data_IF_447753869889
#
_entry.id   IF_447753869889
#
_cell.length_a   1.000
_cell.length_b   1.000
_cell.length_c   1.000
_cell.angle_alpha   90.00
_cell.angle_beta   90.00
_cell.angle_gamma   90.00
#
_symmetry.space_group_name_H-M   'P 1'
#
loop_
_entity.id
_entity.type
_entity.pdbx_description
1 polymer ?
#
# COMPACT_ATOMS: atom_id res chain seq x y z
N UNK A 1 -10.52 -17.73 4.93
CA UNK A 1 -10.65 -17.07 3.59
C UNK A 1 -11.54 -15.95 3.82
N UNK A 2 -10.57 -15.25 3.48
CA UNK A 2 -10.81 -13.78 3.37
C UNK A 2 -11.70 -13.12 2.62
N UNK A 3 -12.48 -11.84 3.19
CA UNK A 3 -13.58 -11.67 2.19
C UNK A 3 -12.87 -10.52 1.46
N UNK A 4 -11.63 -9.80 1.62
CA UNK A 4 -11.41 -8.70 0.64
C UNK A 4 -9.62 -8.80 0.89
N UNK A 5 -8.37 -9.14 0.11
CA UNK A 5 -7.43 -9.05 0.52
C UNK A 5 -6.93 -7.30 -0.37
N UNK A 6 -6.28 -6.78 0.61
CA UNK A 6 -5.54 -5.36 -0.11
C UNK A 6 -3.75 -5.56 -0.35
N UNK A 7 -3.53 -5.33 -1.26
CA UNK A 7 -1.98 -5.24 -2.02
C UNK A 7 -1.86 -3.82 -2.02
N UNK A 8 -0.31 -3.59 -0.88
CA UNK A 8 -0.65 -2.41 -0.53
C UNK A 8 -1.00 -1.31 0.57
N UNK A 9 0.08 -0.94 1.13
CA UNK A 9 -0.33 -0.13 2.36
C UNK A 9 -0.69 1.47 2.15
N UNK A 10 0.00 2.42 0.73
CA UNK A 10 -0.29 3.29 0.53
C UNK A 10 -1.71 3.69 0.97
N UNK A 11 -2.08 5.38 0.38
CA UNK A 11 -3.23 5.94 0.90
C UNK A 11 -4.01 5.24 0.30
N UNK A 12 -4.38 4.62 -0.83
CA UNK A 12 -5.36 3.92 -1.40
C UNK A 12 -5.47 2.79 -0.56
N UNK A 13 -4.74 1.64 -0.45
CA UNK A 13 -4.95 0.55 0.36
C UNK A 13 -5.52 1.17 1.75
N UNK A 14 -4.87 1.71 2.44
CA UNK A 14 -5.13 2.40 3.72
C UNK A 14 -6.70 2.77 4.06
N UNK A 15 -6.59 3.97 2.72
CA UNK A 15 -8.94 3.96 2.38
C UNK A 15 -9.53 3.08 2.87
N UNK A 16 -9.13 2.16 1.30
CA UNK A 16 -10.32 0.92 1.32
C UNK A 16 -10.17 -0.20 2.58
N UNK A 17 -9.01 -0.17 3.23
CA UNK A 17 -8.92 -1.07 4.75
C UNK A 17 -9.64 -0.26 5.84
N UNK A 18 -10.02 0.92 5.54
CA UNK A 18 -10.93 1.91 6.86
C UNK A 18 -12.37 1.15 6.39
N UNK A 19 -12.57 1.66 5.28
CA UNK A 19 -14.10 1.28 4.93
C UNK A 19 -14.56 -0.28 5.06
N UNK A 20 -13.80 -0.98 4.39
CA UNK A 20 -13.90 -2.45 4.76
C UNK A 20 -14.19 -3.11 6.20
N UNK A 21 -13.21 -1.98 7.31
CA UNK A 21 -13.81 -2.88 8.22
C UNK A 21 -14.45 -1.84 9.21
N UNK A 22 -15.25 -0.68 8.35
CA UNK A 22 -16.36 -0.31 8.76
C UNK A 22 -17.52 -1.30 8.58
N UNK A 23 -17.66 -1.85 7.29
CA UNK A 23 -18.63 -2.80 6.65
C UNK A 23 -18.38 -4.04 7.30
N UNK A 24 -17.31 -4.07 8.58
CA UNK A 24 -17.29 -5.29 9.01
C UNK A 24 -17.26 -6.84 8.25
N UNK A 25 -16.03 -6.00 6.91
CA UNK A 25 -15.42 -7.30 6.69
C UNK A 25 -14.31 -7.91 6.81
N UNK A 26 -14.14 -9.09 6.44
CA UNK A 26 -12.54 -10.20 6.69
C UNK A 26 -11.54 -9.45 5.79
N UNK A 27 -10.58 -8.65 6.01
CA UNK A 27 -9.70 -7.78 5.74
C UNK A 27 -8.36 -8.13 6.11
N UNK A 28 -7.56 -8.06 4.93
CA UNK A 28 -6.15 -8.19 5.49
C UNK A 28 -5.42 -7.08 4.53
N UNK A 29 -4.60 -6.51 4.98
CA UNK A 29 -3.40 -5.47 4.36
C UNK A 29 -2.27 -6.41 4.20
N UNK A 30 -1.76 -6.70 2.85
CA UNK A 30 -0.53 -7.18 2.53
C UNK A 30 0.65 -6.08 2.20
N UNK A 31 1.53 -5.77 2.77
CA UNK A 31 2.41 -4.52 2.29
C UNK A 31 4.35 -5.48 2.70
N UNK A 32 4.87 -5.12 1.27
CA UNK A 32 6.15 -5.80 0.96
C UNK A 32 7.17 -4.91 2.15
N UNK A 33 6.58 -3.32 1.92
CA UNK A 33 8.27 -2.61 2.15
C UNK A 33 8.19 -2.96 4.39
N UNK A 34 9.04 -2.38 5.00
CA UNK A 34 8.86 -2.29 6.51
C UNK A 34 8.18 -1.29 6.73
N UNK A 35 8.29 -0.26 6.33
CA UNK A 35 7.40 0.85 6.45
C UNK A 35 6.18 1.24 5.29
N UNK A 36 5.03 1.01 6.16
CA UNK A 36 4.12 1.32 5.07
C UNK A 36 4.05 3.26 4.26
N UNK A 37 2.76 3.36 3.83
CA UNK A 37 2.32 5.00 3.31
C UNK A 37 3.29 4.86 1.68
N UNK A 38 3.36 4.14 0.91
CA UNK A 38 3.86 4.10 -0.61
C UNK A 38 4.82 5.39 -0.97
N UNK A 39 4.43 6.08 -1.66
CA UNK A 39 5.69 7.29 -2.13
C UNK A 39 4.94 8.49 -1.30
N UNK A 40 4.19 8.55 -1.12
CA UNK A 40 3.96 10.04 -0.10
C UNK A 40 5.02 9.73 1.25
N UNK A 41 5.33 8.86 1.40
CA UNK A 41 6.93 9.16 2.85
C UNK A 41 7.56 10.21 1.93
N UNK A 42 8.13 9.94 1.24
CA UNK A 42 9.63 10.90 0.45
C UNK A 42 8.86 12.49 0.07
N UNK A 43 7.63 13.07 0.29
CA UNK A 43 6.86 14.27 0.30
C UNK A 43 7.69 14.96 1.52
N UNK A 44 8.56 15.98 1.41
CA UNK A 44 8.69 17.08 2.72
C UNK A 44 7.98 17.84 2.96
N UNK A 45 7.04 18.27 1.98
CA UNK A 45 6.05 19.46 2.46
C UNK A 45 4.69 19.17 1.66
N UNK A 46 3.63 18.73 2.84
CA UNK A 46 2.30 18.60 2.25
C UNK A 46 1.20 19.80 2.89
N UNK A 47 1.33 20.73 1.91
CA UNK A 47 -0.16 22.08 2.85
C UNK A 47 -0.82 22.00 2.30
N UNK A 48 -1.87 21.30 1.07
CA UNK A 48 -2.65 21.48 0.71
C UNK A 48 -3.52 19.52 1.08
N UNK A 49 -2.96 18.80 1.88
CA UNK A 49 -4.10 18.23 2.48
C UNK A 49 -5.04 18.49 3.53
N UNK A 50 -6.15 18.30 3.24
CA UNK A 50 -7.67 19.32 4.11
C UNK A 50 -7.67 18.56 5.06
N UNK A 51 -7.39 19.85 6.05
CA UNK A 51 -7.70 18.99 7.24
C UNK A 51 -6.70 18.72 8.09
N UNK A 52 -5.21 18.91 7.51
CA UNK A 52 -3.83 18.71 8.24
C UNK A 52 -3.14 19.80 7.82
N UNK A 53 -2.99 20.70 7.08
CA UNK A 53 -1.73 21.79 6.27
C UNK A 53 -0.61 21.43 7.59
N UNK A 54 0.43 22.02 6.65
CA UNK A 54 1.76 22.09 7.21
C UNK A 54 2.06 21.10 7.75
N UNK A 55 2.32 19.91 6.82
CA UNK A 55 2.43 18.65 7.63
C UNK A 55 3.25 17.72 6.39
N UNK A 56 4.27 16.76 6.61
CA UNK A 56 4.99 16.50 5.58
C UNK A 56 4.23 14.63 4.97
N UNK A 57 4.87 13.87 4.21
CA UNK A 57 4.13 12.96 3.85
C UNK A 57 4.38 11.59 4.86
N UNK A 58 5.62 11.85 5.44
CA UNK A 58 5.58 10.57 6.26
C UNK A 58 4.41 10.66 7.68
N UNK A 59 4.89 11.63 8.28
CA UNK A 59 3.74 12.45 9.31
C UNK A 59 2.36 11.71 8.97
N UNK A 60 1.99 12.36 7.36
CA UNK A 60 0.48 11.96 7.00
C UNK A 60 0.74 10.61 7.12
N UNK A 61 1.64 9.67 6.55
CA UNK A 61 1.27 8.28 5.70
C UNK A 61 1.39 7.21 7.62
N UNK A 62 1.47 7.87 8.70
CA UNK A 62 1.28 7.61 10.19
C UNK A 62 0.17 7.67 10.34
N UNK A 63 -0.75 8.61 10.00
CA UNK A 63 -1.87 9.29 10.66
C UNK A 63 -2.47 8.33 9.94
N UNK A 64 -2.55 8.03 8.66
CA UNK A 64 -3.27 7.29 8.03
C UNK A 64 -2.91 6.00 8.53
N UNK A 65 -2.25 4.89 8.97
CA UNK A 65 -1.32 3.79 9.29
C UNK A 65 -2.35 4.27 10.18
N UNK A 66 -2.01 5.16 11.65
CA UNK A 66 -2.92 4.50 12.85
C UNK A 66 -4.27 4.84 12.98
N UNK A 67 -5.19 5.28 11.82
CA UNK A 67 -6.80 5.03 11.70
C UNK A 67 -6.53 3.74 11.30
N UNK A 68 -5.76 3.22 10.47
CA UNK A 68 -6.75 2.13 9.61
C UNK A 68 -6.00 0.69 11.23
N UNK A 69 -4.88 0.97 12.00
CA UNK A 69 -4.49 0.05 13.36
C UNK A 69 -5.76 0.50 14.54
N UNK A 70 -6.33 1.76 14.47
CA UNK A 70 -7.07 1.93 15.29
C UNK A 70 -8.53 1.41 15.09
N UNK A 71 -8.78 0.74 13.86
CA UNK A 71 -9.81 -0.25 13.67
C UNK A 71 -9.32 -1.35 13.36
N UNK A 72 -8.26 -2.01 14.01
CA UNK A 72 -7.44 -3.34 14.08
C UNK A 72 -7.73 -4.03 12.84
N UNK A 73 -7.10 -3.19 12.05
CA UNK A 73 -7.03 -4.07 10.48
C UNK A 73 -5.83 -4.57 10.88
N UNK A 74 -6.23 -5.81 10.05
CA UNK A 74 -5.07 -6.60 10.09
C UNK A 74 -3.85 -6.32 9.03
N UNK A 75 -2.48 -6.59 9.52
CA UNK A 75 -1.32 -6.05 8.50
C UNK A 75 -0.13 -7.25 8.51
N UNK A 76 0.09 -7.49 7.05
CA UNK A 76 1.04 -8.71 7.09
C UNK A 76 2.21 -7.81 6.09
N UNK A 77 3.48 -8.46 6.70
CA UNK A 77 4.72 -8.06 6.04
C UNK A 77 5.01 -9.06 4.99
N UNK A 78 4.59 -9.01 4.07
CA UNK A 78 4.56 -10.22 2.72
C UNK A 78 4.90 -9.53 1.30
N UNK A 79 5.88 -9.68 0.21
CA UNK A 79 5.57 -9.59 -0.71
C UNK A 79 4.83 -9.68 -2.02
N UNK A 80 3.99 -9.16 -2.50
CA UNK A 80 3.14 -10.70 -3.51
C UNK A 80 3.56 -10.90 -4.42
N UNK A 81 3.84 -12.09 -5.17
CA UNK A 81 4.01 -12.91 -6.41
C UNK A 81 3.52 -13.03 -7.06
N UNK A 82 2.20 -13.36 -6.91
CA UNK A 82 1.04 -14.24 -7.92
C UNK A 82 -0.21 -13.91 -7.18
N UNK A 83 -1.19 -13.63 -8.11
CA UNK A 83 -2.47 -12.98 -7.85
C UNK A 83 -2.83 -13.94 -9.25
N UNK A 84 -4.06 -14.83 -9.04
CA UNK A 84 -4.56 -16.19 -9.77
C UNK A 84 -6.37 -16.37 -9.27
N UNK A 85 -6.82 -16.14 -10.23
CA UNK A 85 -8.17 -16.50 -10.15
C UNK A 85 -8.46 -18.08 -10.07
N UNK A 86 -9.30 -18.41 -8.95
CA UNK A 86 -10.16 -19.39 -9.32
C UNK A 86 -11.07 -19.84 -9.92
N UNK A 87 -11.38 -21.04 -10.14
CA UNK A 87 -12.69 -21.27 -11.00
C UNK A 87 -13.87 -20.97 -10.45
N UNK A 88 -14.13 -21.14 -9.14
CA UNK A 88 -15.28 -21.01 -8.24
C UNK A 88 -15.60 -19.51 -8.32
N UNK A 89 -14.81 -18.93 -9.03
CA UNK A 89 -14.57 -16.66 -8.93
C UNK A 89 -13.93 -16.22 -7.67
N UNK A 90 -13.26 -17.36 -6.67
CA UNK A 90 -12.67 -16.62 -5.27
C UNK A 90 -10.91 -16.89 -5.98
N UNK A 91 -9.77 -15.64 -5.59
CA UNK A 91 -9.03 -15.16 -5.44
C UNK A 91 -8.06 -16.24 -4.28
N UNK A 92 -6.62 -16.51 -5.12
CA UNK A 92 -5.69 -17.07 -4.56
C UNK A 92 -4.51 -16.00 -4.51
N UNK A 93 -4.26 -15.57 -3.93
CA UNK A 93 -2.42 -14.79 -3.37
C UNK A 93 -1.62 -15.66 -3.06
N UNK A 94 -0.13 -15.58 -3.67
CA UNK A 94 0.89 -16.59 -3.17
C UNK A 94 1.76 -15.26 -3.02
N UNK A 95 2.67 -14.61 -1.67
CA UNK A 95 3.30 -14.36 -1.18
C UNK A 95 4.52 -14.82 -1.42
N UNK A 96 6.18 -13.90 -1.38
CA UNK A 96 7.43 -14.13 -1.71
C UNK A 96 7.21 -15.52 -0.60
N UNK A 97 7.39 -15.30 0.73
CA UNK A 97 7.41 -16.17 1.97
C UNK A 97 6.87 -17.35 1.57
N UNK A 98 5.88 -17.88 0.96
CA UNK A 98 5.47 -19.08 0.17
C UNK A 98 3.98 -19.17 1.27
N UNK A 99 3.90 -17.97 1.75
CA UNK A 99 2.43 -17.82 2.25
C UNK A 99 1.26 -17.97 1.39
N UNK A 100 -0.18 -18.50 1.54
CA UNK A 100 -1.01 -18.35 0.45
C UNK A 100 -2.15 -18.23 1.29
N UNK A 101 -2.68 -16.65 0.39
CA UNK A 101 -4.09 -15.99 0.88
C UNK A 101 -4.92 -16.17 -0.09
N UNK A 102 -6.29 -16.90 0.49
CA UNK A 102 -7.84 -17.01 -0.25
C UNK A 102 -8.56 -16.30 0.12
N UNK A 103 -8.99 -15.27 -1.24
CA UNK A 103 -10.11 -14.36 -0.56
C UNK A 103 -11.48 -14.21 -1.71
N UNK A 104 -12.04 -13.72 -1.44
CA UNK A 104 -13.67 -13.48 -2.08
C UNK A 104 -12.74 -12.47 -3.01
N UNK A 105 -12.38 -11.54 -2.70
CA UNK A 105 -12.34 -10.24 -3.65
C UNK A 105 -10.45 -9.81 -3.25
N UNK A 106 -9.88 -8.93 -4.79
CA UNK A 106 -8.68 -8.37 -4.79
C UNK A 106 -8.88 -7.09 -4.54
N UNK A 107 -7.75 -6.01 -3.83
CA UNK A 107 -7.84 -5.02 -3.87
C UNK A 107 -6.41 -4.55 -4.29
N UNK A 108 -5.90 -4.31 -5.72
CA UNK A 108 -4.62 -4.06 -6.40
C UNK A 108 -4.73 -2.50 -5.54
N UNK A 109 -3.29 -2.23 -4.70
CA UNK A 109 -3.27 -1.10 -3.91
C UNK A 109 -1.60 -0.70 -4.17
N UNK A 110 -0.68 -1.26 -5.27
CA UNK A 110 0.32 -1.37 -5.47
C UNK A 110 1.33 -0.09 -6.10
N UNK A 111 1.16 0.97 -6.04
CA UNK A 111 1.32 2.27 -6.40
C UNK A 111 1.95 2.06 -7.69
N UNK A 112 2.48 3.46 -8.12
CA UNK A 112 3.24 3.15 -8.93
C UNK A 112 4.99 3.79 -8.87
N UNK A 113 5.95 3.08 -9.47
CA UNK A 113 7.26 3.75 -9.62
C UNK A 113 7.71 4.23 -10.79
N UNK A 114 8.89 4.97 -10.78
CA UNK A 114 9.10 5.80 -12.10
C UNK A 114 10.04 4.28 -12.77
N UNK A 115 10.07 4.45 -13.91
CA UNK A 115 10.76 3.59 -15.09
C UNK A 115 12.11 4.85 -15.02
N UNK A 116 13.32 3.79 -14.52
CA UNK A 116 14.51 4.46 -14.76
C UNK A 116 15.53 4.01 -16.15
N UNK A 117 15.95 4.88 -16.36
CA UNK A 117 16.63 5.09 -17.65
C UNK A 117 17.94 4.42 -18.07
N UNK A 118 18.22 4.14 -16.48
CA UNK A 118 19.70 3.17 -16.13
C UNK A 118 20.88 3.74 -17.23
N UNK A 119 21.37 5.65 -16.83
CA UNK A 119 22.28 5.86 -17.46
C UNK A 119 23.08 6.63 -16.29
N UNK A 120 24.63 6.91 -16.40
CA UNK A 120 25.11 7.06 -15.33
C UNK A 120 24.46 8.49 -14.96
N UNK A 121 24.31 9.06 -13.11
CA UNK A 121 24.84 10.11 -12.83
C UNK A 121 22.52 10.07 -12.63
N UNK A 122 21.62 9.03 -13.22
CA UNK A 122 20.49 9.15 -13.14
C UNK A 122 20.39 9.29 -11.31
N UNK A 123 20.95 8.37 -10.86
CA UNK A 123 20.11 8.30 -9.42
C UNK A 123 21.21 9.67 -8.21
N UNK A 124 22.23 9.83 -8.67
CA UNK A 124 23.03 10.52 -8.53
C UNK A 124 22.51 12.41 -8.24
N UNK A 125 21.72 12.33 -9.61
CA UNK A 125 21.18 13.92 -9.83
C UNK A 125 19.42 13.85 -9.66
N UNK A 126 18.90 12.65 -9.46
CA UNK A 126 17.55 12.97 -8.97
C UNK A 126 17.21 14.26 -8.23
N UNK A 127 16.58 14.71 -8.42
CA UNK A 127 15.91 15.64 -7.80
C UNK A 127 16.82 17.14 -7.76
N UNK A 128 18.34 16.96 -8.69
CA UNK A 128 18.86 18.13 -8.69
C UNK A 128 19.55 18.19 -10.27
N UNK A 129 18.51 17.94 -10.95
CA UNK A 129 18.55 18.32 -12.34
C UNK A 129 18.34 16.80 -13.27
N UNK A 130 17.99 15.67 -12.61
CA UNK A 130 17.14 14.58 -13.02
C UNK A 130 15.43 14.44 -12.39
N UNK A 131 14.36 14.68 -13.05
CA UNK A 131 12.91 14.64 -12.96
C UNK A 131 12.42 13.48 -13.39
N UNK A 132 11.62 13.06 -12.74
CA UNK A 132 10.19 12.05 -13.71
C UNK A 132 8.93 12.59 -13.27
#
# INVERSE_FOLDING_TARGET
MYDIVIIGSGPAGLSAAVYAKRACLDVVVLEKEPMGGGQMIYTQEVDNYLGLPETNGFDLAQKFEQHAKALEVPFISDEVDNVEKNTDGTWKITGASGTVYETKTVLLATGAGHRKLGVPGEETLAGAGVSY
#
